data_IF_231161300901
#
_entry.id   IF_231161300901
#
_cell.length_a   1.000
_cell.length_b   1.000
_cell.length_c   1.000
_cell.angle_alpha   90.00
_cell.angle_beta   90.00
_cell.angle_gamma   90.00
#
_symmetry.space_group_name_H-M   'P 1'
#
loop_
_entity.id
_entity.type
_entity.pdbx_description
1 polymer ?
#
# COMPACT_ATOMS: atom_id res chain seq x y z
N UNK A 1 -89.12 -29.78 -4.16
CA UNK A 1 -90.29 -28.66 -4.52
C UNK A 1 -89.44 -27.06 -3.85
N UNK A 2 -89.46 -26.70 -4.65
CA UNK A 2 -89.55 -25.24 -4.91
C UNK A 2 -88.91 -24.11 -3.55
N UNK A 3 -88.19 -23.31 -3.59
CA UNK A 3 -87.39 -22.53 -4.38
C UNK A 3 -87.27 -21.12 -4.05
N UNK A 4 -86.00 -20.39 -4.27
CA UNK A 4 -85.78 -19.17 -4.38
C UNK A 4 -84.29 -19.02 -4.24
N UNK A 5 -83.66 -18.36 -4.84
CA UNK A 5 -82.37 -17.62 -5.15
C UNK A 5 -82.67 -16.20 -4.49
N UNK A 6 -81.27 -15.66 -4.18
CA UNK A 6 -80.85 -14.05 -4.33
C UNK A 6 -79.75 -14.36 -4.91
N UNK A 7 -80.14 -13.33 -6.03
CA UNK A 7 -78.67 -12.49 -7.19
C UNK A 7 -77.27 -12.58 -6.76
N UNK A 8 -76.17 -13.49 -7.47
CA UNK A 8 -75.41 -13.46 -7.23
C UNK A 8 -74.76 -12.31 -8.67
N UNK A 9 -74.41 -11.68 -8.15
CA UNK A 9 -73.06 -9.84 -8.87
C UNK A 9 -72.00 -10.91 -9.72
N UNK A 10 -72.05 -9.73 -11.02
CA UNK A 10 -71.08 -10.79 -11.70
C UNK A 10 -69.42 -10.24 -10.95
N UNK A 11 -68.70 -11.15 -11.28
CA UNK A 11 -67.32 -11.11 -11.13
C UNK A 11 -66.33 -9.70 -11.44
N UNK A 12 -65.55 -8.99 -10.58
CA UNK A 12 -65.23 -8.49 -11.42
C UNK A 12 -64.12 -8.82 -11.47
N UNK A 13 -63.24 -9.00 -12.82
CA UNK A 13 -61.95 -9.06 -13.57
C UNK A 13 -60.94 -7.86 -12.80
N UNK A 14 -60.04 -8.80 -11.68
CA UNK A 14 -59.31 -7.51 -11.53
C UNK A 14 -58.19 -8.03 -12.70
N UNK A 15 -58.06 -7.07 -13.99
CA UNK A 15 -56.69 -7.33 -15.06
C UNK A 15 -55.36 -6.73 -13.92
N UNK A 16 -54.66 -7.64 -13.78
CA UNK A 16 -53.58 -7.63 -13.48
C UNK A 16 -52.69 -6.83 -14.19
N UNK A 17 -52.91 -5.25 -14.47
CA UNK A 17 -51.64 -4.75 -15.61
C UNK A 17 -50.27 -4.46 -14.45
N UNK A 18 -49.41 -5.47 -15.03
CA UNK A 18 -48.25 -5.23 -15.13
C UNK A 18 -47.65 -3.97 -15.61
N UNK A 19 -47.56 -3.01 -14.51
CA UNK A 19 -46.56 -1.58 -14.75
C UNK A 19 -45.26 -2.18 -14.07
N UNK A 20 -44.95 -1.70 -15.13
CA UNK A 20 -43.33 -2.09 -14.88
C UNK A 20 -42.60 -0.72 -14.34
N UNK A 21 -42.64 -0.80 -12.60
CA UNK A 21 -41.78 0.37 -12.22
C UNK A 21 -40.62 0.51 -12.78
N UNK A 22 -40.11 1.16 -13.35
CA UNK A 22 -38.86 1.45 -12.95
C UNK A 22 -37.88 1.13 -11.88
N UNK A 23 -37.31 0.60 -11.48
CA UNK A 23 -36.34 0.13 -10.81
C UNK A 23 -35.08 1.53 -10.84
N UNK A 24 -35.48 2.55 -10.31
CA UNK A 24 -34.72 3.63 -9.73
C UNK A 24 -33.65 3.07 -9.11
N UNK A 25 -32.45 2.59 -9.90
CA UNK A 25 -31.30 2.32 -8.83
C UNK A 25 -30.59 3.85 -8.86
N UNK A 26 -30.93 3.87 -7.40
CA UNK A 26 -30.42 5.24 -6.55
C UNK A 26 -28.87 4.58 -6.69
N UNK A 27 -28.28 4.71 -7.71
CA UNK A 27 -26.56 5.10 -7.36
C UNK A 27 -26.62 6.48 -6.65
N UNK A 28 -26.53 6.58 -5.46
CA UNK A 28 -25.79 7.43 -4.16
C UNK A 28 -24.39 7.57 -4.76
N UNK A 29 -24.55 7.92 -5.79
CA UNK A 29 -23.06 8.74 -6.03
C UNK A 29 -22.68 9.70 -4.92
N UNK A 30 -22.35 8.95 -3.89
CA UNK A 30 -21.15 10.06 -2.82
C UNK A 30 -19.89 10.07 -4.03
N UNK A 31 -20.00 11.48 -4.53
CA UNK A 31 -18.65 11.91 -5.48
C UNK A 31 -18.60 12.39 -4.61
N UNK A 32 -16.91 12.22 -4.27
CA UNK A 32 -16.41 13.14 -3.31
C UNK A 32 -15.70 13.62 -4.11
N UNK A 33 -15.50 14.77 -3.99
CA UNK A 33 -15.24 15.57 -5.36
C UNK A 33 -13.57 15.42 -5.09
N UNK A 34 -13.07 14.60 -5.25
CA UNK A 34 -11.51 14.46 -5.45
C UNK A 34 -11.28 15.42 -6.49
N UNK A 35 -10.60 16.21 -5.89
CA UNK A 35 -10.25 17.25 -7.01
C UNK A 35 -9.19 16.63 -7.87
N UNK A 36 -8.76 16.90 -8.99
CA UNK A 36 -8.00 15.90 -10.00
C UNK A 36 -6.94 16.35 -9.56
N UNK A 37 -5.52 15.32 -9.19
CA UNK A 37 -4.57 15.89 -8.78
C UNK A 37 -3.59 16.66 -10.18
N UNK A 38 -3.43 18.10 -9.66
CA UNK A 38 -2.52 18.56 -10.36
C UNK A 38 -1.16 17.65 -11.06
N UNK A 39 -1.11 18.03 -12.62
CA UNK A 39 -0.32 16.91 -12.98
C UNK A 39 1.03 17.17 -12.99
N UNK A 40 1.32 17.95 -12.07
CA UNK A 40 3.08 17.93 -11.57
C UNK A 40 2.81 17.55 -9.82
N UNK A 41 1.65 17.12 -9.70
CA UNK A 41 1.70 16.41 -7.99
C UNK A 41 2.98 15.82 -7.50
N UNK A 42 3.31 14.72 -8.50
CA UNK A 42 4.54 13.83 -8.05
C UNK A 42 5.99 14.56 -8.96
N UNK A 43 6.01 15.79 -9.00
CA UNK A 43 7.00 15.97 -9.51
C UNK A 43 8.29 15.88 -8.50
N UNK A 44 9.19 15.46 -9.46
CA UNK A 44 10.62 15.34 -8.57
C UNK A 44 11.18 16.99 -8.50
N UNK A 45 11.86 16.75 -7.18
CA UNK A 45 12.65 17.75 -6.93
C UNK A 45 13.74 17.93 -7.72
N UNK A 46 14.43 18.68 -8.25
CA UNK A 46 15.56 18.96 -9.01
C UNK A 46 17.19 18.65 -7.90
N UNK A 47 16.96 18.95 -6.48
CA UNK A 47 17.59 18.77 -5.80
C UNK A 47 17.72 17.06 -5.36
N UNK A 48 16.43 16.40 -5.38
CA UNK A 48 16.61 14.84 -5.52
C UNK A 48 18.02 14.05 -5.45
N UNK A 49 18.82 13.93 -4.75
CA UNK A 49 19.70 13.00 -4.72
C UNK A 49 19.99 11.24 -4.57
N UNK A 50 20.26 10.38 -5.15
CA UNK A 50 20.44 9.24 -4.93
C UNK A 50 21.58 9.28 -4.43
N UNK A 51 22.20 8.28 -3.66
CA UNK A 51 23.02 7.85 -2.92
C UNK A 51 22.53 6.16 -2.22
N UNK A 52 23.82 5.06 -2.18
CA UNK A 52 23.68 4.14 -1.81
C UNK A 52 23.86 3.91 -0.61
N UNK A 53 23.58 3.47 0.23
CA UNK A 53 24.00 2.79 1.81
C UNK A 53 23.93 1.01 1.79
N UNK A 54 24.84 0.44 2.30
CA UNK A 54 24.71 -0.80 3.08
C UNK A 54 24.07 -1.11 4.30
N UNK A 55 23.28 -1.37 4.50
CA UNK A 55 22.22 -2.12 5.77
C UNK A 55 22.79 -3.16 6.18
N UNK A 56 23.87 -3.47 7.81
CA UNK A 56 23.87 -4.25 8.03
C UNK A 56 25.37 -5.22 7.31
N UNK A 57 25.85 -4.18 6.51
CA UNK A 57 26.71 -4.17 5.32
C UNK A 57 26.43 -5.47 4.41
N UNK A 58 25.02 -5.72 4.44
CA UNK A 58 24.50 -7.06 3.76
C UNK A 58 23.22 -6.47 2.11
N UNK A 59 22.39 -5.51 3.02
CA UNK A 59 21.53 -5.30 2.41
C UNK A 59 21.67 -3.80 1.46
N UNK A 60 21.78 -3.79 -0.02
CA UNK A 60 21.81 -2.14 -0.93
C UNK A 60 20.44 -1.66 -0.63
N UNK A 61 20.73 -0.60 -0.35
CA UNK A 61 19.13 0.21 -0.36
C UNK A 61 19.53 2.00 -0.74
N UNK A 62 18.90 2.03 -2.39
CA UNK A 62 19.39 3.08 -2.46
C UNK A 62 18.09 4.54 -1.89
N UNK A 63 18.75 5.26 -1.64
CA UNK A 63 18.31 6.31 -0.58
C UNK A 63 17.87 7.61 -1.24
N UNK A 64 16.83 8.34 -1.87
CA UNK A 64 16.29 9.63 -2.07
C UNK A 64 15.91 10.51 -1.33
N UNK A 65 16.59 11.80 -1.18
CA UNK A 65 15.89 12.53 0.08
C UNK A 65 15.46 13.69 -0.19
N UNK A 66 14.02 14.16 0.12
CA UNK A 66 13.53 15.08 -0.67
C UNK A 66 12.67 15.38 -1.68
N UNK A 67 12.32 14.10 -1.69
CA UNK A 67 12.14 13.58 -3.77
C UNK A 67 11.28 14.35 -4.25
N UNK A 68 10.15 14.96 -3.76
CA UNK A 68 9.06 15.64 -4.54
C UNK A 68 9.22 17.08 -4.00
N UNK A 69 8.73 17.97 -4.93
CA UNK A 69 8.85 19.68 -4.55
C UNK A 69 7.34 19.86 -4.26
N UNK A 70 6.66 19.07 -3.82
CA UNK A 70 5.12 19.17 -3.37
C UNK A 70 4.67 18.08 -2.25
N UNK A 71 5.73 17.41 -1.30
CA UNK A 71 4.94 16.35 -0.29
C UNK A 71 4.16 16.42 0.20
N UNK A 72 3.49 17.44 0.78
CA UNK A 72 2.40 17.93 1.49
C UNK A 72 0.92 17.77 0.85
N UNK A 73 1.31 17.90 -0.73
CA UNK A 73 0.47 17.94 -1.64
C UNK A 73 -0.27 16.71 -1.57
N UNK A 74 1.16 15.86 -2.19
CA UNK A 74 0.63 14.31 -2.31
C UNK A 74 0.48 13.81 -1.12
N UNK A 75 0.71 13.80 -0.08
CA UNK A 75 0.24 12.99 1.16
C UNK A 75 -0.92 13.80 1.26
N UNK A 76 -1.64 15.01 0.82
CA UNK A 76 -3.26 15.21 1.27
C UNK A 76 -3.79 14.23 0.00
N UNK A 77 -3.66 14.83 -1.03
CA UNK A 77 -4.25 13.68 -1.49
C UNK A 77 -4.04 12.61 -1.57
N UNK A 78 -3.30 11.55 -0.87
CA UNK A 78 -2.86 10.01 -0.56
C UNK A 78 -4.10 10.03 0.64
N UNK A 79 -4.45 10.84 1.26
CA UNK A 79 -5.04 10.87 2.28
C UNK A 79 -6.67 11.07 1.98
N UNK A 80 -7.25 11.29 0.88
CA UNK A 80 -8.49 11.28 0.26
C UNK A 80 -9.02 10.25 -0.31
N UNK A 81 -8.02 9.27 -0.89
CA UNK A 81 -8.11 8.36 -1.35
C UNK A 81 -8.75 7.23 -0.79
N UNK A 82 -9.96 6.33 -1.02
CA UNK A 82 -10.59 5.42 -0.80
C UNK A 82 -9.95 3.95 -0.49
N UNK A 83 -9.49 3.99 0.61
CA UNK A 83 -7.96 2.81 1.37
C UNK A 83 -9.53 1.77 1.92
N UNK A 84 -8.87 0.85 1.31
CA UNK A 84 -9.37 -1.13 1.16
C UNK A 84 -8.59 -1.89 1.57
N UNK A 85 -8.74 -3.06 2.32
CA UNK A 85 -7.84 -3.91 3.05
C UNK A 85 -7.05 -4.58 2.09
N UNK A 86 -5.99 -4.84 2.06
CA UNK A 86 -4.90 -5.03 1.40
C UNK A 86 -5.40 -6.48 1.29
N UNK A 87 -4.27 -7.29 0.00
CA UNK A 87 -4.36 -8.68 -0.32
C UNK A 87 -3.32 -9.18 1.19
N UNK A 88 -3.50 -10.37 1.16
CA UNK A 88 -2.55 -11.43 2.17
C UNK A 88 -1.69 -10.74 2.78
N UNK A 89 -1.49 -10.49 4.14
CA UNK A 89 -0.44 -10.22 5.27
C UNK A 89 0.35 -9.14 4.96
N UNK A 90 -0.34 -7.71 4.56
CA UNK A 90 0.18 -6.71 4.86
C UNK A 90 -0.63 -6.00 5.86
N UNK A 91 -0.43 -5.06 6.85
CA UNK A 91 -1.15 -5.22 8.24
C UNK A 91 -1.88 -3.66 8.48
N UNK A 92 -2.41 -3.64 7.65
CA UNK A 92 -3.64 -2.40 7.04
C UNK A 92 -4.22 -2.47 5.64
N UNK A 93 -4.07 -1.09 4.82
CA UNK A 93 -5.51 -0.82 4.18
C UNK A 93 -4.36 -0.07 2.92
N UNK A 94 -4.67 -0.28 1.43
CA UNK A 94 -3.93 -0.06 0.51
C UNK A 94 -5.04 1.09 -0.16
N UNK A 95 -4.66 2.11 -1.32
CA UNK A 95 -5.53 2.86 -2.07
C UNK A 95 -4.84 2.91 -3.42
N UNK A 96 -5.89 2.51 -4.62
CA UNK A 96 -5.00 2.62 -6.07
C UNK A 96 -5.08 3.76 -6.11
N UNK A 97 -4.32 4.87 -6.99
CA UNK A 97 -4.13 5.37 -8.06
C UNK A 97 -5.10 5.75 -9.08
N UNK A 98 -6.79 5.95 -9.14
CA UNK A 98 -7.43 5.68 -9.83
C UNK A 98 -7.23 6.63 -11.55
N UNK A 99 -6.46 7.69 -11.64
CA UNK A 99 -6.02 8.46 -12.39
C UNK A 99 -4.77 8.65 -12.94
N UNK A 100 -4.70 8.71 -14.33
CA UNK A 100 -2.95 8.80 -14.98
C UNK A 100 -2.62 10.11 -14.60
N UNK A 101 -1.71 10.11 -13.89
CA UNK A 101 -0.93 11.83 -14.04
C UNK A 101 0.41 11.23 -14.43
N UNK A 102 0.64 12.87 -14.97
CA UNK A 102 1.91 12.73 -16.34
C UNK A 102 3.40 12.96 -14.85
N UNK A 103 3.63 13.84 -14.05
CA UNK A 103 4.22 13.47 -12.89
C UNK A 103 4.25 12.17 -12.64
N UNK A 104 3.54 11.65 -12.16
CA UNK A 104 3.83 10.18 -11.64
C UNK A 104 4.56 9.14 -12.60
N UNK A 105 3.82 9.15 -13.67
CA UNK A 105 4.70 8.01 -14.93
C UNK A 105 5.94 8.60 -15.15
N UNK A 106 6.43 10.17 -14.97
CA UNK A 106 7.23 10.50 -14.94
C UNK A 106 8.48 9.99 -13.87
N UNK A 107 7.98 9.88 -12.38
CA UNK A 107 8.10 9.52 -11.55
C UNK A 107 8.97 7.99 -11.47
N UNK A 108 7.56 7.02 -12.12
CA UNK A 108 7.61 5.66 -11.88
C UNK A 108 8.89 5.54 -12.94
N UNK A 109 9.10 6.24 -14.35
CA UNK A 109 10.31 5.81 -15.64
C UNK A 109 11.45 5.90 -14.64
N UNK A 110 11.64 7.43 -13.87
CA UNK A 110 13.15 7.69 -13.50
C UNK A 110 13.20 6.71 -12.25
N UNK A 111 12.03 5.94 -11.66
CA UNK A 111 12.53 5.31 -10.16
C UNK A 111 12.62 3.72 -11.14
N UNK A 112 12.44 3.18 -12.05
CA UNK A 112 12.68 2.32 -12.70
C UNK A 112 14.97 2.06 -13.36
N UNK A 113 14.55 3.30 -14.09
CA UNK A 113 15.53 3.89 -14.47
C UNK A 113 16.75 3.73 -13.32
N UNK A 114 16.51 4.46 -12.59
CA UNK A 114 17.24 5.08 -10.80
C UNK A 114 17.55 3.31 -10.81
N UNK A 115 16.61 2.28 -10.12
CA UNK A 115 17.23 1.13 -9.75
C UNK A 115 17.66 0.53 -10.72
N UNK A 116 17.56 -0.22 -11.88
CA UNK A 116 18.14 -0.74 -13.04
C UNK A 116 19.43 -0.32 -13.37
N UNK A 117 19.34 1.04 -13.60
CA UNK A 117 21.23 1.69 -13.08
C UNK A 117 22.25 1.46 -11.98
N UNK A 118 21.53 1.30 -10.89
CA UNK A 118 22.31 1.83 -9.87
C UNK A 118 22.04 0.03 -8.98
N UNK A 119 20.73 -0.87 -8.28
CA UNK A 119 20.30 -0.88 -7.60
C UNK A 119 20.85 -2.96 -8.05
N UNK A 120 20.64 -3.11 -9.90
CA UNK A 120 20.81 -4.39 -10.33
C UNK A 120 22.42 -4.25 -10.49
N UNK A 121 23.15 -2.99 -10.45
CA UNK A 121 24.58 -3.58 -11.11
C UNK A 121 25.74 -3.25 -9.76
N UNK A 122 24.64 -3.76 -8.70
CA UNK A 122 25.55 -4.19 -6.94
C UNK A 122 24.87 -5.33 -6.72
N UNK A 123 23.74 -5.67 -6.92
CA UNK A 123 23.06 -6.54 -6.31
C UNK A 123 21.92 -7.74 -7.19
N UNK A 124 22.45 -8.60 -8.23
CA UNK A 124 21.88 -9.19 -9.39
C UNK A 124 20.91 -9.76 -8.75
N UNK A 125 19.47 -9.26 -8.99
CA UNK A 125 18.11 -9.56 -8.79
C UNK A 125 17.74 -10.88 -9.97
N UNK A 126 16.86 -11.63 -9.58
CA UNK A 126 16.09 -12.53 -10.50
C UNK A 126 14.39 -12.82 -10.14
N UNK A 127 14.09 -13.39 -11.63
CA UNK A 127 13.01 -13.57 -11.74
C UNK A 127 12.56 -15.03 -12.42
N UNK A 128 11.61 -15.84 -12.00
CA UNK A 128 11.75 -17.05 -12.27
C UNK A 128 12.77 -17.85 -12.83
N UNK A 129 13.63 -17.79 -11.73
CA UNK A 129 15.09 -18.29 -11.81
C UNK A 129 15.92 -18.17 -12.54
N UNK A 130 15.53 -16.78 -13.21
CA UNK A 130 16.79 -15.64 -14.45
C UNK A 130 16.90 -14.16 -13.77
N UNK A 131 18.01 -14.38 -13.87
CA UNK A 131 18.73 -12.75 -13.53
C UNK A 131 17.91 -11.91 -14.41
N UNK A 132 18.00 -10.91 -13.99
CA UNK A 132 16.93 -9.19 -14.65
C UNK A 132 18.13 -8.63 -14.90
N UNK A 133 18.14 -7.98 -16.02
CA UNK A 133 18.94 -6.91 -16.86
C UNK A 133 18.10 -5.53 -16.72
N UNK A 134 16.45 -5.73 -16.25
CA UNK A 134 16.35 -4.32 -16.45
C UNK A 134 14.36 -4.51 -15.39
N UNK A 135 14.35 -3.68 -14.96
CA UNK A 135 12.60 -3.82 -14.82
C UNK A 135 11.82 -3.22 -16.06
N UNK A 136 10.79 -3.81 -15.88
CA UNK A 136 10.01 -3.83 -17.26
C UNK A 136 8.76 -2.53 -16.83
N UNK A 137 8.20 -2.81 -15.44
CA UNK A 137 7.44 -1.99 -15.02
C UNK A 137 7.40 -1.99 -13.95
N UNK A 138 7.06 -0.12 -12.89
CA UNK A 138 6.99 0.38 -11.84
C UNK A 138 5.54 0.48 -11.29
N UNK A 139 4.91 0.02 -10.31
CA UNK A 139 3.36 -0.11 -10.31
C UNK A 139 3.56 0.90 -8.90
N UNK A 140 2.70 1.87 -8.52
CA UNK A 140 2.22 2.23 -7.66
C UNK A 140 0.93 2.83 -6.78
N UNK A 141 1.08 2.53 -5.41
CA UNK A 141 -0.12 2.94 -4.89
C UNK A 141 0.19 3.63 -3.62
N UNK A 142 -0.98 3.65 -2.43
CA UNK A 142 -0.59 4.22 -1.32
C UNK A 142 -0.86 2.86 -0.14
N UNK A 143 -0.42 3.49 0.79
CA UNK A 143 -0.66 2.01 1.83
C UNK A 143 -0.80 2.94 3.30
N UNK A 144 -1.62 2.47 4.17
CA UNK A 144 -1.46 2.88 5.63
C UNK A 144 -1.52 1.80 6.43
N UNK A 145 -0.60 1.89 7.50
CA UNK A 145 -0.92 1.06 8.36
C UNK A 145 -1.85 1.25 9.64
N UNK A 146 -2.65 0.14 10.30
CA UNK A 146 -3.62 0.69 10.89
C UNK A 146 -4.47 -0.59 12.25
N UNK A 147 -3.62 -1.64 11.49
CA UNK A 147 -4.06 -2.92 12.42
C UNK A 147 -3.38 -2.95 13.88
N UNK A 148 -4.21 -2.79 14.98
CA UNK A 148 -3.72 -2.88 16.01
C UNK A 148 -2.82 -4.24 16.71
N UNK A 149 -1.60 -4.38 17.24
CA UNK A 149 -0.84 -5.25 17.10
C UNK A 149 -0.97 -6.74 18.13
N UNK A 150 -2.20 -6.21 18.89
CA UNK A 150 -2.91 -7.55 19.38
C UNK A 150 -3.92 -8.31 18.34
N UNK A 151 -4.18 -8.09 17.19
CA UNK A 151 -4.89 -8.13 16.32
C UNK A 151 -4.10 -8.72 14.95
N UNK A 152 -2.96 -8.25 14.86
CA UNK A 152 -2.52 -9.06 13.98
C UNK A 152 -2.29 -10.38 13.84
N UNK A 153 -2.38 -10.77 12.26
CA UNK A 153 -2.26 -12.77 12.28
C UNK A 153 -0.84 -12.88 11.98
N UNK A 154 -0.39 -14.39 12.75
CA UNK A 154 0.67 -15.28 12.72
C UNK A 154 2.07 -14.65 11.31
N UNK A 155 1.52 -14.36 10.27
CA UNK A 155 2.23 -14.17 9.27
C UNK A 155 2.66 -12.41 9.16
N UNK A 156 1.84 -11.43 10.22
CA UNK A 156 1.47 -10.21 10.31
C UNK A 156 2.68 -10.06 11.45
N UNK A 157 3.32 -11.19 12.28
CA UNK A 157 4.27 -10.79 13.35
C UNK A 157 5.54 -11.14 13.17
N UNK A 158 5.84 -11.47 11.97
CA UNK A 158 7.33 -11.90 11.51
C UNK A 158 7.73 -10.92 10.12
N UNK A 159 8.98 -10.58 9.83
CA UNK A 159 9.63 -10.08 8.51
C UNK A 159 8.90 -11.31 7.52
N UNK A 160 8.73 -10.02 6.62
CA UNK A 160 8.17 -10.53 4.99
C UNK A 160 9.03 -10.71 3.93
N UNK A 161 8.88 -11.10 2.76
CA UNK A 161 9.55 -10.59 1.81
C UNK A 161 8.68 -9.95 0.55
N UNK A 162 8.63 -9.65 -0.37
CA UNK A 162 7.61 -8.96 -1.28
C UNK A 162 7.79 -10.30 -2.28
N UNK A 163 6.66 -10.15 -3.68
CA UNK A 163 6.84 -10.35 -4.50
C UNK A 163 7.09 -10.35 -5.73
N UNK A 164 7.85 -8.92 -5.32
CA UNK A 164 8.48 -8.64 -6.30
C UNK A 164 10.01 -8.20 -6.31
N UNK A 165 10.77 -8.45 -7.22
CA UNK A 165 12.34 -8.35 -7.25
C UNK A 165 12.98 -6.93 -6.07
N UNK A 166 12.46 -5.99 -6.33
CA UNK A 166 12.75 -4.62 -5.91
C UNK A 166 11.54 -4.05 -5.50
N UNK A 167 12.01 -3.61 -4.02
CA UNK A 167 10.53 -2.67 -3.66
C UNK A 167 10.96 -1.11 -2.97
N UNK A 168 10.42 -0.46 -3.29
CA UNK A 168 10.33 0.76 -2.79
C UNK A 168 9.28 1.55 -2.09
N UNK A 169 9.84 2.29 -1.37
CA UNK A 169 8.94 3.16 -0.51
C UNK A 169 9.18 4.46 -0.32
N UNK A 170 8.23 5.62 0.04
CA UNK A 170 8.54 6.40 0.03
C UNK A 170 7.51 7.54 1.53
N UNK A 171 8.46 7.59 2.17
CA UNK A 171 7.83 7.77 3.86
C UNK A 171 6.80 9.26 3.76
N UNK A 172 5.53 9.43 3.78
CA UNK A 172 4.55 10.73 3.76
C UNK A 172 3.81 10.86 5.09
N UNK A 173 4.97 10.47 6.13
CA UNK A 173 4.40 10.93 7.40
C UNK A 173 5.56 11.98 7.70
N UNK A 174 4.82 13.14 8.72
CA UNK A 174 5.51 14.54 9.26
C UNK A 174 5.85 13.80 11.02
N UNK A 175 5.07 12.94 11.49
CA UNK A 175 5.03 12.50 12.57
C UNK A 175 5.96 11.13 12.89
N UNK A 176 6.45 10.83 13.87
CA UNK A 176 7.35 9.68 13.98
C UNK A 176 6.22 8.43 13.67
N UNK A 177 6.35 8.15 12.44
CA UNK A 177 5.95 6.54 12.19
C UNK A 177 6.68 5.48 11.91
N UNK A 178 8.10 5.30 12.58
CA UNK A 178 9.08 4.61 12.51
C UNK A 178 9.14 4.30 10.62
N UNK A 179 10.56 3.83 10.59
CA UNK A 179 11.26 3.27 9.58
C UNK A 179 10.84 2.09 8.64
N UNK A 180 11.87 1.25 8.15
CA UNK A 180 11.73 -0.36 7.65
C UNK A 180 13.14 -0.70 8.32
N UNK A 181 13.15 -1.71 8.46
CA UNK A 181 13.53 -2.96 9.18
C UNK A 181 14.31 -4.17 8.18
N UNK A 182 15.52 -4.52 8.34
CA UNK A 182 16.00 -5.88 7.84
C UNK A 182 16.87 -6.63 8.37
N UNK A 183 16.19 -7.89 8.18
CA UNK A 183 16.77 -9.22 9.06
C UNK A 183 17.52 -9.85 7.98
N UNK A 184 18.52 -11.01 8.98
CA UNK A 184 18.70 -12.00 8.38
C UNK A 184 17.76 -13.58 8.91
N UNK A 185 17.27 -14.31 7.81
CA UNK A 185 16.77 -15.49 8.51
C UNK A 185 17.79 -16.50 8.93
N UNK A 186 17.51 -16.95 10.46
CA UNK A 186 18.24 -17.56 11.26
C UNK A 186 17.94 -18.71 10.64
N UNK A 187 16.51 -18.81 11.17
CA UNK A 187 16.28 -20.80 11.35
C UNK A 187 14.47 -20.36 10.99
N UNK A 188 13.45 -21.43 10.88
CA UNK A 188 12.41 -21.38 11.09
C UNK A 188 11.94 -21.64 11.94
N UNK A 189 11.16 -21.52 12.66
CA UNK A 189 10.65 -20.98 13.93
C UNK A 189 9.23 -20.70 14.20
N UNK A 190 8.33 -21.08 15.41
CA UNK A 190 6.72 -20.31 15.36
C UNK A 190 6.74 -19.10 15.66
N UNK A 191 6.56 -18.21 15.29
CA UNK A 191 6.30 -16.75 15.61
C UNK A 191 6.12 -16.38 17.52
N UNK A 192 6.84 -16.75 18.02
CA UNK A 192 7.25 -16.00 19.69
C UNK A 192 6.75 -14.93 19.67
N UNK A 193 6.96 -13.46 18.77
CA UNK A 193 6.45 -12.28 19.40
C UNK A 193 4.50 -12.11 19.19
N UNK A 194 4.42 -11.00 20.05
CA UNK A 194 3.42 -10.36 20.29
C UNK A 194 3.50 -8.93 19.83
N UNK A 195 2.91 -8.89 18.66
CA UNK A 195 2.60 -7.67 17.78
C UNK A 195 3.59 -7.33 16.70
N UNK A 196 3.88 -6.22 16.20
CA UNK A 196 4.98 -5.65 15.27
C UNK A 196 6.65 -6.64 15.58
N UNK A 197 7.05 -7.41 14.36
CA UNK A 197 8.40 -7.63 14.41
C UNK A 197 9.40 -6.08 14.33
N UNK A 198 10.21 -5.90 15.56
CA UNK A 198 10.95 -5.23 15.89
C UNK A 198 12.60 -5.12 16.30
N UNK A 199 12.67 -6.35 16.41
CA UNK A 199 14.14 -6.73 17.27
C UNK A 199 14.24 -8.09 16.58
N UNK A 200 15.76 -8.58 17.63
CA UNK A 200 16.30 -9.65 16.74
C UNK A 200 15.72 -10.68 17.78
N UNK A 201 15.37 -12.34 17.06
CA UNK A 201 14.53 -13.14 17.57
C UNK A 201 15.20 -14.39 17.77
N UNK A 202 14.39 -15.26 18.06
CA UNK A 202 14.86 -16.93 17.72
C UNK A 202 14.79 -17.01 16.02
N UNK A 203 13.97 -16.59 15.43
CA UNK A 203 14.04 -16.71 13.86
C UNK A 203 14.89 -15.87 12.53
N UNK A 204 15.42 -14.69 13.59
CA UNK A 204 15.48 -13.68 12.38
C UNK A 204 16.34 -12.52 13.40
N UNK A 205 17.66 -12.28 12.58
CA UNK A 205 18.63 -11.36 13.26
C UNK A 205 18.15 -9.91 12.57
N UNK A 206 18.59 -9.18 13.36
CA UNK A 206 18.31 -7.55 12.90
C UNK A 206 19.19 -6.75 12.34
N UNK A 207 19.67 -6.52 10.63
CA UNK A 207 20.54 -6.42 10.29
C UNK A 207 21.02 -4.79 10.44
N UNK A 208 19.50 -4.10 11.05
CA UNK A 208 19.79 -2.25 10.72
C UNK A 208 18.11 -1.76 9.96
N UNK A 209 18.59 -0.48 9.82
CA UNK A 209 17.06 -0.14 9.32
C UNK A 209 17.46 1.21 8.68
N UNK A 210 16.22 1.50 7.78
CA UNK A 210 16.25 3.06 7.59
C UNK A 210 15.40 3.84 8.12
N UNK A 211 15.99 4.74 8.64
CA UNK A 211 15.41 5.81 9.41
C UNK A 211 14.30 6.49 8.64
N UNK A 212 13.21 6.73 9.58
CA UNK A 212 12.06 7.19 8.49
C UNK A 212 12.51 8.78 8.69
N UNK A 213 12.19 9.41 7.22
CA UNK A 213 12.44 10.56 7.22
C UNK A 213 11.04 11.31 6.11
N UNK A 214 10.75 11.91 6.39
CA UNK A 214 9.42 12.41 5.21
C UNK A 214 9.79 13.07 3.81
N UNK A 215 9.01 12.49 2.37
CA UNK A 215 10.01 12.75 1.38
C UNK A 215 11.25 11.83 1.20
N UNK A 216 11.51 11.14 1.69
CA UNK A 216 12.42 10.23 1.25
C UNK A 216 11.50 8.67 0.83
N UNK A 217 12.17 8.46 -0.40
CA UNK A 217 12.49 7.38 -1.03
C UNK A 217 13.43 6.51 -0.41
N UNK A 218 12.89 5.12 -0.53
CA UNK A 218 14.09 4.09 0.04
C UNK A 218 13.66 3.10 -1.28
N UNK A 219 14.68 2.90 -2.03
CA UNK A 219 14.59 1.39 -2.95
C UNK A 219 15.45 0.18 -2.65
N UNK A 220 14.75 -1.31 -2.65
CA UNK A 220 15.97 -2.42 -1.89
C UNK A 220 15.72 -3.44 -2.58
N UNK A 221 16.24 -4.68 -2.45
CA UNK A 221 15.65 -5.79 -2.72
C UNK A 221 14.54 -6.28 -2.06
N UNK A 222 13.56 -6.77 -3.03
CA UNK A 222 12.39 -7.41 -2.42
C UNK A 222 11.90 -8.31 -1.88
N UNK A 223 13.50 -9.20 -2.23
CA UNK A 223 13.45 -10.76 -1.57
C UNK A 223 14.50 -10.87 -0.17
N UNK A 224 14.29 -9.43 0.39
CA UNK A 224 15.50 -9.39 1.46
C UNK A 224 14.35 -9.38 2.78
N UNK A 225 14.24 -10.36 3.84
CA UNK A 225 13.32 -10.46 5.07
C UNK A 225 13.44 -9.05 5.61
N UNK A 226 12.10 -8.55 5.65
CA UNK A 226 11.81 -7.06 6.28
C UNK A 226 10.41 -6.81 6.88
N UNK A 227 10.63 -5.96 7.91
CA UNK A 227 9.04 -5.33 8.49
C UNK A 227 9.07 -3.68 9.08
N UNK A 228 8.29 -3.13 9.00
CA UNK A 228 7.99 -1.94 9.27
C UNK A 228 8.92 -1.45 10.90
N UNK A 229 9.31 -0.84 11.39
CA UNK A 229 9.36 0.06 12.32
C UNK A 229 8.23 0.55 13.39
N UNK A 230 7.34 -0.50 13.55
CA UNK A 230 6.13 -0.09 14.28
C UNK A 230 5.99 -0.21 15.52
N UNK A 231 6.00 0.96 16.51
CA UNK A 231 6.05 0.92 17.72
C UNK A 231 4.97 2.12 17.93
N UNK A 232 4.76 1.98 19.45
CA UNK A 232 4.56 3.50 20.37
C UNK A 232 2.98 3.49 20.82
N UNK A 233 2.51 4.56 21.46
CA UNK A 233 1.15 4.40 21.37
C UNK A 233 0.40 5.30 20.18
N UNK A 234 0.62 5.72 18.82
CA UNK A 234 -0.27 6.09 17.83
C UNK A 234 -0.68 4.94 17.12
N UNK A 235 -0.07 2.97 17.43
CA UNK A 235 -0.21 2.11 16.83
C UNK A 235 -1.58 1.50 17.63
N UNK A 236 -1.39 1.84 19.33
CA UNK A 236 -2.49 1.13 20.14
C UNK A 236 -3.69 1.93 20.38
N UNK A 237 -3.23 3.18 20.04
CA UNK A 237 -4.34 3.96 20.22
C UNK A 237 -4.95 4.42 19.09
N UNK A 238 -6.30 5.05 18.71
CA UNK A 238 -6.97 5.72 17.85
C UNK A 238 -6.30 6.46 16.48
N UNK A 239 -5.28 6.72 17.28
CA UNK A 239 -3.99 7.73 15.64
C UNK A 239 -3.91 6.90 15.10
N UNK A 240 -4.22 5.26 15.04
CA UNK A 240 -3.24 4.74 13.62
C UNK A 240 -4.86 4.63 12.82
N UNK A 241 -6.20 5.43 12.72
CA UNK A 241 -7.27 5.76 12.25
C UNK A 241 -7.44 7.06 11.44
N UNK A 242 -6.38 8.21 12.89
CA UNK A 242 -6.76 9.62 12.23
C UNK A 242 -5.24 10.19 11.47
N UNK A 243 -4.41 9.29 12.23
CA UNK A 243 -2.73 9.96 11.38
C UNK A 243 -1.57 8.68 11.23
N UNK A 244 -2.52 7.29 10.58
CA UNK A 244 -1.92 6.01 9.91
C UNK A 244 -0.28 6.90 9.67
N UNK A 245 0.53 5.62 9.84
CA UNK A 245 1.87 5.68 9.21
C UNK A 245 1.22 5.48 7.81
N UNK A 246 1.55 6.69 6.90
CA UNK A 246 1.43 6.41 5.25
C UNK A 246 2.69 6.53 4.55
N UNK A 247 2.87 5.84 3.63
CA UNK A 247 3.55 5.32 2.25
C UNK A 247 3.15 5.29 0.96
N UNK A 248 4.04 5.72 0.06
CA UNK A 248 3.50 5.41 -1.41
C UNK A 248 4.55 4.41 -1.85
N UNK A 249 4.14 3.20 -2.30
CA UNK A 249 4.84 1.87 -2.43
C UNK A 249 4.97 2.48 -3.93
N UNK A 250 6.55 1.41 -4.56
CA UNK A 250 6.87 1.30 -5.73
C UNK A 250 7.30 -0.15 -5.66
N UNK A 251 6.16 -0.33 -6.59
CA UNK A 251 6.89 -1.87 -7.10
C UNK A 251 7.19 -2.65 -8.54
N UNK A 252 8.28 -3.52 -8.29
CA UNK A 252 9.34 -3.26 -9.55
C UNK A 252 9.08 -4.66 -10.03
N UNK A 253 8.35 -4.94 -11.65
CA UNK A 253 8.23 -5.89 -11.80
C UNK A 253 9.27 -6.35 -13.02
N UNK A 254 9.99 -7.85 -13.25
CA UNK A 254 10.59 -8.22 -13.93
C UNK A 254 10.80 -7.82 -15.47
#
# INVERSE_FOLDING_TARGET
MNGRSPDVPPAFEVRTSRATLPVAHACSIFQIIVMPPHADLFALSPSAKARCEWIGGKVPVILVDDLYVQPDAVRAFALELPFTPAATHYPGRIAQMCEQNPSCETLLRWARELATATLLSICPLYANGRSIARFGEVVTDFAIVDVHPSALSPKQRIPHVDAVPAFGLIYLNREERGGTLFFDKVRDSEPSATGYYTASGASYQLLGRIEPRFNRLAIYPGTVPHSGDIAGEWINGDARFTSPRLTQRLLFAP
#
